data_IF_469869067534
#
_entry.id   IF_469869067534
#
_cell.length_a   1.000
_cell.length_b   1.000
_cell.length_c   1.000
_cell.angle_alpha   90.00
_cell.angle_beta   90.00
_cell.angle_gamma   90.00
#
_symmetry.space_group_name_H-M   'P 1'
#
loop_
_entity.id
_entity.type
_entity.pdbx_description
1 polymer ?
#
# COMPACT_ATOMS: atom_id res chain seq x y z
N UNK A 1 0.83 -29.20 -39.60
CA UNK A 1 0.16 -27.93 -39.32
C UNK A 1 1.05 -26.31 -38.91
N UNK A 2 0.77 -25.92 -40.00
CA UNK A 2 1.26 -24.11 -39.33
C UNK A 2 0.79 -23.58 -37.79
N UNK A 3 1.71 -23.33 -37.24
CA UNK A 3 1.37 -22.79 -35.93
C UNK A 3 0.42 -21.70 -35.99
N UNK A 4 -0.36 -21.25 -35.00
CA UNK A 4 -1.40 -20.13 -35.80
C UNK A 4 -0.46 -19.07 -35.24
N UNK A 5 -0.52 -18.51 -35.89
CA UNK A 5 0.46 -16.95 -36.02
C UNK A 5 0.07 -16.08 -34.79
N UNK A 6 -0.74 -16.22 -34.18
CA UNK A 6 -1.32 -15.47 -33.00
C UNK A 6 -2.03 -16.12 -32.04
N UNK A 7 -1.24 -15.77 -30.68
CA UNK A 7 -1.94 -16.66 -29.41
C UNK A 7 -2.96 -15.61 -28.81
N UNK A 8 -3.73 -15.83 -28.38
CA UNK A 8 -5.14 -15.39 -27.53
C UNK A 8 -4.19 -15.80 -26.31
N UNK A 9 -4.04 -14.64 -25.44
CA UNK A 9 -3.78 -14.81 -23.93
C UNK A 9 -4.82 -14.39 -23.02
N UNK A 10 -5.59 -15.03 -22.69
CA UNK A 10 -6.75 -14.65 -21.50
C UNK A 10 -6.08 -14.01 -20.68
N UNK A 11 -6.42 -12.65 -19.78
CA UNK A 11 -5.54 -12.32 -18.75
C UNK A 11 -6.19 -12.63 -17.28
N UNK A 12 -5.43 -13.28 -16.35
CA UNK A 12 -5.23 -13.75 -15.62
C UNK A 12 -5.72 -12.81 -14.18
N UNK A 13 -6.21 -12.96 -13.16
CA UNK A 13 -5.93 -12.42 -12.27
C UNK A 13 -5.06 -11.71 -11.57
N UNK A 14 -4.06 -12.40 -11.64
CA UNK A 14 -2.68 -11.60 -11.16
C UNK A 14 -2.43 -10.16 -12.42
N UNK A 15 -2.35 -10.56 -14.12
CA UNK A 15 -2.51 -9.39 -14.77
C UNK A 15 -3.43 -8.77 -14.64
N UNK A 16 -4.34 -8.69 -14.07
CA UNK A 16 -5.64 -7.73 -13.64
C UNK A 16 -5.38 -6.71 -12.73
N UNK A 17 -5.15 -7.20 -11.69
CA UNK A 17 -4.67 -6.62 -9.86
C UNK A 17 -3.16 -5.75 -10.28
N UNK A 18 -2.42 -6.09 -11.48
CA UNK A 18 -1.42 -5.40 -11.97
C UNK A 18 -1.44 -3.69 -12.74
N UNK A 19 -2.93 -4.35 -13.53
CA UNK A 19 -3.22 -3.48 -14.39
C UNK A 19 -4.50 -2.43 -13.44
N UNK A 20 -4.34 -2.35 -12.10
CA UNK A 20 -5.19 -1.53 -11.49
C UNK A 20 -4.56 -0.37 -11.45
N UNK A 21 -5.36 0.77 -12.76
CA UNK A 21 -4.58 2.35 -12.45
C UNK A 21 -3.93 3.38 -11.47
N UNK A 22 -5.08 2.82 -10.02
CA UNK A 22 -4.98 3.87 -8.92
C UNK A 22 -4.14 3.31 -8.39
N UNK A 23 -2.97 1.93 -7.75
CA UNK A 23 -2.03 1.21 -7.40
C UNK A 23 -1.27 1.55 -8.39
N UNK A 24 -1.10 1.05 -9.96
CA UNK A 24 -0.12 1.40 -10.79
C UNK A 24 0.57 3.06 -11.00
N UNK A 25 -0.65 4.08 -10.61
CA UNK A 25 -0.05 5.63 -10.18
C UNK A 25 0.64 5.74 -8.91
N UNK A 26 0.72 4.77 -8.18
CA UNK A 26 0.97 5.05 -7.08
C UNK A 26 2.79 4.31 -6.76
N UNK A 27 3.26 5.75 -6.97
CA UNK A 27 4.64 5.37 -6.40
C UNK A 27 5.22 4.07 -5.70
N UNK A 28 4.42 4.08 -4.80
CA UNK A 28 5.27 2.90 -3.80
C UNK A 28 3.95 1.64 -3.94
N UNK A 29 3.14 1.88 -4.79
CA UNK A 29 2.55 0.71 -5.55
C UNK A 29 1.39 0.61 -4.87
N UNK A 30 0.85 1.24 -3.61
CA UNK A 30 -0.23 0.84 -2.91
C UNK A 30 -1.60 0.03 -3.37
N UNK A 31 -2.02 -0.71 -2.48
CA UNK A 31 -3.01 -1.22 -3.11
C UNK A 31 -4.23 -0.57 -2.54
N UNK A 32 -4.54 0.67 -3.51
CA UNK A 32 -5.51 1.64 -3.52
C UNK A 32 -7.01 1.08 -3.42
N UNK A 33 -7.34 0.61 -4.25
CA UNK A 33 -8.69 0.02 -4.09
C UNK A 33 -9.04 -1.21 -2.98
N UNK A 34 -7.77 -1.93 -2.14
CA UNK A 34 -7.50 -2.92 -1.17
C UNK A 34 -8.20 -1.91 0.10
N UNK A 35 -7.71 -0.91 0.48
CA UNK A 35 -7.62 -0.35 1.54
C UNK A 35 -9.04 0.85 1.40
N UNK A 36 -9.20 1.10 0.30
CA UNK A 36 -10.85 1.64 -0.26
C UNK A 36 -12.00 0.75 0.40
N UNK A 37 -11.47 -0.06 -0.09
CA UNK A 37 -12.72 -1.54 0.06
C UNK A 37 -12.94 -2.00 1.25
N UNK A 38 -11.27 -2.41 2.37
CA UNK A 38 -11.95 -1.98 3.65
C UNK A 38 -12.50 -1.07 4.57
N UNK A 39 -12.22 0.03 3.71
CA UNK A 39 -13.01 1.15 4.74
C UNK A 39 -14.62 1.12 4.55
N UNK A 40 -14.58 0.81 3.06
CA UNK A 40 -16.43 0.54 2.63
C UNK A 40 -17.21 -0.55 3.03
N UNK A 41 -16.11 -1.91 4.18
CA UNK A 41 -16.70 -2.67 4.36
C UNK A 41 -16.78 -2.41 6.20
N UNK A 42 -15.94 -1.24 6.50
CA UNK A 42 -15.97 -0.99 8.05
C UNK A 42 -14.48 -1.42 8.49
N UNK A 43 -13.76 -2.15 7.93
CA UNK A 43 -12.68 -2.41 8.29
C UNK A 43 -11.54 -1.76 8.18
N UNK A 44 -11.86 -0.38 9.28
CA UNK A 44 -10.72 0.54 9.44
C UNK A 44 -9.15 -0.01 9.41
N UNK A 45 -8.89 -1.07 10.58
CA UNK A 45 -7.70 -1.40 11.00
C UNK A 45 -6.96 -1.76 9.57
N UNK A 46 -7.70 -2.95 8.80
CA UNK A 46 -7.11 -3.68 7.90
C UNK A 46 -6.65 -2.96 6.64
N UNK A 47 -7.56 -1.33 6.58
CA UNK A 47 -7.61 -0.29 5.53
C UNK A 47 -6.28 0.09 6.22
N UNK A 48 -5.71 0.52 7.08
CA UNK A 48 -4.30 1.31 8.07
C UNK A 48 -3.37 0.54 7.25
N UNK A 49 -3.85 -0.91 7.81
CA UNK A 49 -2.37 -1.94 7.51
C UNK A 49 -2.09 -2.15 5.54
N UNK A 50 -3.31 -1.94 4.83
CA UNK A 50 -3.02 -1.96 3.74
C UNK A 50 -2.15 -0.64 2.74
N UNK A 51 -2.37 0.19 3.10
CA UNK A 51 -1.85 1.49 2.96
C UNK A 51 -0.69 1.77 3.54
N UNK A 52 -0.18 1.05 5.07
CA UNK A 52 1.03 1.10 5.93
C UNK A 52 2.00 0.53 5.26
N UNK A 53 1.49 -0.85 5.13
CA UNK A 53 2.87 -1.84 4.82
C UNK A 53 3.90 -1.83 3.62
N UNK A 54 3.42 -1.04 2.23
CA UNK A 54 4.34 -1.03 1.24
C UNK A 54 4.59 0.86 1.54
N UNK A 55 4.33 1.75 2.39
CA UNK A 55 4.32 3.07 2.59
C UNK A 55 4.84 3.53 4.27
N UNK A 56 5.92 3.68 4.48
CA UNK A 56 6.61 3.81 5.58
C UNK A 56 5.22 4.96 6.30
N UNK A 57 6.09 6.22 5.29
CA UNK A 57 4.87 7.61 5.98
C UNK A 57 3.50 7.41 4.90
N UNK A 58 3.04 6.50 5.34
CA UNK A 58 1.09 6.82 4.91
C UNK A 58 0.54 7.86 5.37
N UNK A 59 0.76 8.35 6.78
CA UNK A 59 0.80 9.24 7.50
C UNK A 59 0.49 10.46 6.65
N UNK A 60 1.99 10.73 6.31
CA UNK A 60 2.57 12.18 5.44
C UNK A 60 1.90 11.99 4.51
N UNK A 61 1.93 11.36 3.55
CA UNK A 61 1.21 10.80 1.98
C UNK A 61 -0.12 11.15 2.32
N UNK A 62 -0.79 10.83 3.05
CA UNK A 62 -2.42 11.24 3.64
C UNK A 62 -2.89 12.76 3.24
N UNK A 63 -1.88 13.47 3.80
CA UNK A 63 -1.83 15.14 3.73
C UNK A 63 -0.81 15.61 2.33
N UNK A 64 0.22 15.38 2.06
CA UNK A 64 1.37 16.01 1.60
C UNK A 64 0.91 15.47 -0.28
N UNK A 65 0.75 14.14 -0.59
CA UNK A 65 1.02 13.24 -1.60
C UNK A 65 0.05 14.21 -2.77
N UNK A 66 0.53 14.12 -4.12
CA UNK A 66 -0.24 14.86 -4.97
C UNK A 66 -1.20 14.12 -5.43
N UNK A 67 -1.36 12.94 -5.13
CA UNK A 67 -2.22 11.91 -5.13
C UNK A 67 -1.90 11.48 -6.56
N UNK A 68 -0.98 10.81 -7.26
CA UNK A 68 -1.27 10.25 -8.92
C UNK A 68 -2.27 9.09 -8.62
N UNK A 69 -2.54 8.56 -8.15
CA UNK A 69 -3.48 7.58 -7.91
C UNK A 69 -5.30 8.23 -8.06
N UNK A 70 -5.66 9.24 -7.36
CA UNK A 70 -6.75 9.56 -7.83
C UNK A 70 -6.60 10.58 -9.36
N UNK A 71 -5.92 10.82 -9.81
CA UNK A 71 -5.60 11.23 -11.35
C UNK A 71 -5.98 10.15 -12.63
N UNK A 72 -5.27 8.97 -11.81
CA UNK A 72 -5.30 7.85 -12.87
C UNK A 72 -6.73 7.01 -12.39
N UNK A 73 -7.48 7.33 -11.51
CA UNK A 73 -8.64 6.96 -11.33
C UNK A 73 -9.53 6.64 -12.27
N UNK A 74 -9.87 5.77 -13.02
CA UNK A 74 -10.81 5.57 -14.05
C UNK A 74 -12.28 5.84 -13.75
N UNK A 75 -13.26 6.05 -12.27
CA UNK A 75 -14.14 6.38 -12.11
C UNK A 75 -14.18 8.05 -12.76
N UNK A 76 -12.95 9.06 -12.57
CA UNK A 76 -12.98 10.21 -12.93
C UNK A 76 -13.41 9.99 -14.22
N UNK A 77 -13.71 9.51 -15.41
CA UNK A 77 -14.57 9.35 -16.66
C UNK A 77 -15.56 8.64 -16.37
N UNK A 78 -16.38 8.93 -15.61
CA UNK A 78 -18.12 8.31 -15.59
C UNK A 78 -17.98 9.92 -14.85
N UNK A 79 -17.80 10.23 -13.51
CA UNK A 79 -18.32 11.05 -12.56
C UNK A 79 -17.21 11.70 -11.81
N UNK A 80 -16.49 11.34 -10.84
CA UNK A 80 -15.55 11.95 -10.10
C UNK A 80 -14.51 10.98 -9.36
N UNK A 81 -12.84 11.17 -9.46
CA UNK A 81 -12.59 10.40 -8.92
C UNK A 81 -12.66 10.05 -7.40
N UNK A 82 -12.44 8.74 -7.23
CA UNK A 82 -12.17 8.49 -5.60
C UNK A 82 -11.38 9.73 -4.86
N UNK A 83 -11.48 10.09 -3.89
CA UNK A 83 -10.76 10.84 -3.21
C UNK A 83 -9.89 9.86 -2.17
N UNK A 84 -8.88 9.40 -2.69
CA UNK A 84 -8.26 8.18 -2.34
C UNK A 84 -7.15 8.38 -1.38
N UNK A 85 -6.55 9.59 -1.34
CA UNK A 85 -5.78 10.45 -0.19
C UNK A 85 -6.47 10.94 1.02
N UNK A 86 -7.64 11.83 0.51
CA UNK A 86 -8.44 12.01 2.11
C UNK A 86 -8.57 10.75 2.67
N UNK A 87 -9.00 9.51 1.87
CA UNK A 87 -9.43 8.03 3.03
C UNK A 87 -8.22 7.65 3.38
N UNK A 88 -6.72 7.75 2.89
CA UNK A 88 -5.73 7.47 3.56
C UNK A 88 -5.35 8.59 4.72
N UNK A 89 -5.84 9.33 4.64
CA UNK A 89 -5.47 10.35 5.62
C UNK A 89 -6.71 9.74 6.76
N UNK A 90 -7.66 9.54 6.66
CA UNK A 90 -8.62 9.30 7.49
C UNK A 90 -8.29 7.77 8.67
N UNK A 91 -7.37 6.99 7.60
CA UNK A 91 -7.67 5.34 8.22
C UNK A 91 -6.02 5.76 9.63
N UNK A 92 -5.11 6.74 8.42
CA UNK A 92 -3.96 7.49 9.53
C UNK A 92 -4.02 7.92 10.64
N UNK A 93 -4.76 8.71 10.61
CA UNK A 93 -5.43 9.26 11.74
C UNK A 93 -6.22 8.49 12.92
N UNK A 94 -7.21 7.79 12.38
CA UNK A 94 -7.82 6.72 13.33
C UNK A 94 -6.73 5.46 13.78
N UNK A 95 -5.58 4.70 13.17
CA UNK A 95 -4.80 3.92 13.65
C UNK A 95 -3.33 4.22 13.47
N UNK A 96 -2.90 5.67 12.76
CA UNK A 96 -1.25 5.61 12.61
C UNK A 96 -1.00 6.28 13.67
N UNK A 97 0.34 6.75 13.69
CA UNK A 97 0.67 7.38 14.67
C UNK A 97 0.67 7.71 15.70
N UNK A 98 -0.38 8.94 15.15
CA UNK A 98 -1.07 10.17 15.95
C UNK A 98 -2.07 10.04 16.17
N UNK A 99 -2.94 8.28 16.14
CA UNK A 99 -3.33 7.56 17.00
C UNK A 99 -3.10 7.11 18.24
N UNK A 100 -2.07 7.09 18.36
CA UNK A 100 -1.16 6.08 19.48
C UNK A 100 -0.45 6.75 21.15
N UNK A 101 -1.62 7.07 21.88
CA UNK A 101 -0.87 7.24 23.44
C UNK A 101 -0.07 6.80 24.06
N UNK A 102 0.41 5.47 23.69
CA UNK A 102 1.41 4.59 23.62
C UNK A 102 2.67 4.32 22.87
N UNK A 103 3.46 4.50 22.73
CA UNK A 103 4.11 4.21 21.83
C UNK A 103 4.90 2.93 21.75
N UNK A 104 5.11 2.23 22.42
CA UNK A 104 5.47 0.72 22.79
C UNK A 104 4.34 0.02 22.38
N UNK A 105 3.22 0.12 22.01
CA UNK A 105 1.71 -1.03 21.67
C UNK A 105 2.01 -0.70 20.25
N UNK A 106 2.25 0.63 19.13
CA UNK A 106 2.71 0.69 17.50
C UNK A 106 3.38 -0.08 17.61
N UNK A 107 4.75 -0.33 17.90
CA UNK A 107 5.48 -1.30 17.71
C UNK A 107 5.29 -2.44 17.78
N UNK A 108 4.84 -3.31 19.04
CA UNK A 108 4.38 -4.83 18.91
C UNK A 108 3.60 -4.70 18.02
N UNK A 109 2.47 -4.11 17.73
CA UNK A 109 1.50 -4.43 17.03
C UNK A 109 2.08 -4.71 15.10
N UNK A 110 2.99 -3.25 14.76
CA UNK A 110 4.11 -3.36 13.90
C UNK A 110 4.35 -4.46 13.46
N UNK A 111 5.25 -5.01 14.63
CA UNK A 111 5.76 -6.14 14.49
C UNK A 111 5.33 -7.75 13.90
N UNK A 112 3.90 -7.49 14.92
CA UNK A 112 2.75 -9.12 14.10
C UNK A 112 2.77 -8.82 13.69
N UNK A 113 2.08 -7.52 12.54
CA UNK A 113 1.81 -7.70 11.40
C UNK A 113 2.84 -8.23 10.25
N UNK A 114 4.23 -7.91 9.84
CA UNK A 114 5.22 -7.49 9.49
C UNK A 114 5.33 -9.43 9.96
N UNK A 115 5.82 -9.51 10.71
CA UNK A 115 6.12 -11.42 11.18
C UNK A 115 5.20 -11.97 10.00
N UNK A 116 3.66 -11.85 10.26
CA UNK A 116 2.62 -12.35 9.07
C UNK A 116 2.92 -12.63 7.72
N UNK A 117 3.23 -11.39 7.33
CA UNK A 117 3.98 -11.60 6.01
C UNK A 117 5.09 -11.97 5.43
N UNK A 118 6.15 -11.97 6.51
CA UNK A 118 7.39 -12.78 6.47
C UNK A 118 7.27 -14.09 5.94
N UNK A 119 6.08 -14.42 6.74
CA UNK A 119 6.11 -16.63 5.61
C UNK A 119 5.96 -16.52 4.46
N UNK A 120 5.81 -14.88 3.75
CA UNK A 120 5.90 -15.22 2.49
C UNK A 120 6.96 -15.04 1.98
N UNK A 121 8.17 -14.67 1.70
CA UNK A 121 9.41 -14.24 1.48
C UNK A 121 10.13 -15.75 1.93
N UNK A 122 9.95 -16.76 1.69
CA UNK A 122 10.87 -18.47 1.54
C UNK A 122 11.43 -17.78 0.64
N UNK A 123 13.15 -18.00 0.98
CA UNK A 123 14.08 -18.17 0.60
C UNK A 123 15.07 -17.30 0.57
N UNK A 124 14.90 -15.63 1.52
CA UNK A 124 15.95 -14.77 1.82
C UNK A 124 16.61 -15.20 3.16
N UNK A 125 17.72 -16.11 2.76
CA UNK A 125 18.63 -16.42 3.69
C UNK A 125 19.25 -15.15 4.54
N UNK A 126 18.83 -15.46 6.01
CA UNK A 126 19.26 -14.43 6.94
C UNK A 126 20.67 -14.06 7.18
N UNK A 127 21.07 -12.68 6.19
CA UNK A 127 22.41 -12.49 5.92
C UNK A 127 23.02 -11.60 7.42
N UNK A 128 23.97 -12.44 8.24
CA UNK A 128 24.85 -11.61 9.28
C UNK A 128 25.86 -10.31 8.40
N UNK A 129 24.49 -9.21 8.28
CA UNK A 129 25.19 -7.85 7.81
C UNK A 129 24.75 -6.85 8.22
N UNK A 130 25.81 -6.37 8.68
CA UNK A 130 25.01 -4.88 9.93
C UNK A 130 25.24 -3.41 8.70
N UNK A 131 23.51 -3.44 8.90
CA UNK A 131 23.51 -2.04 8.16
C UNK A 131 23.65 -1.13 9.18
N UNK A 132 24.21 0.32 8.63
CA UNK A 132 24.42 1.23 9.42
C UNK A 132 23.40 2.31 8.16
N UNK A 133 22.91 3.15 9.16
CA UNK A 133 21.46 4.18 8.60
C UNK A 133 22.39 5.64 8.97
N UNK A 134 22.82 6.70 8.06
CA UNK A 134 23.47 7.74 8.49
C UNK A 134 22.05 8.83 7.99
N UNK A 135 21.88 9.61 8.68
CA UNK A 135 20.88 10.42 8.74
C UNK A 135 19.51 10.23 8.99
N UNK A 136 18.77 11.42 9.20
CA UNK A 136 17.51 11.44 9.92
C UNK A 136 16.63 11.79 9.10
N UNK A 137 17.09 12.01 7.77
CA UNK A 137 15.83 12.24 6.66
C UNK A 137 14.58 11.18 6.67
N UNK A 138 13.76 11.39 6.18
CA UNK A 138 12.54 10.63 5.43
C UNK A 138 12.67 8.98 5.24
N UNK A 139 14.31 8.85 3.78
CA UNK A 139 14.68 7.70 3.95
C UNK A 139 15.39 7.09 5.54
N UNK A 140 15.92 7.54 5.83
CA UNK A 140 16.85 7.28 6.98
C UNK A 140 15.75 6.69 8.20
N UNK A 141 14.45 7.30 8.61
CA UNK A 141 13.28 7.30 9.17
C UNK A 141 12.34 6.36 9.22
N UNK A 142 12.08 5.54 7.54
CA UNK A 142 11.72 4.99 7.22
C UNK A 142 12.21 3.35 7.31
#
# INVERSE_FOLDING_TARGET
MPKPKFQVVIPDYKYWRQNIKCQTGCPVNTDSRGYVRAIASGDYEKAYWIARTPNPLASICGRVCGAPCEIACRRGWIDTAVSIRALKRFVTEKYGVEAVRVPGDYAKKFRSVYKKKGDGIQGIAKKDAVVSIVGAGPAGLA
#
